data_IF_819540792778
#
_entry.id   IF_819540792778
#
_cell.length_a   1.000
_cell.length_b   1.000
_cell.length_c   1.000
_cell.angle_alpha   90.00
_cell.angle_beta   90.00
_cell.angle_gamma   90.00
#
_symmetry.space_group_name_H-M   'P 1'
#
loop_
_entity.id
_entity.type
_entity.pdbx_description
1 polymer ?
#
# COMPACT_ATOMS: atom_id res chain seq x y z
N UNK A 1 -11.87 -12.50 -0.91
CA UNK A 1 -12.18 -13.11 -2.41
C UNK A 1 -12.26 -14.86 -2.53
N UNK A 2 -12.50 -14.91 -3.49
CA UNK A 2 -12.26 -16.25 -4.27
C UNK A 2 -11.73 -16.66 -5.32
N UNK A 3 -10.53 -17.10 -5.23
CA UNK A 3 -9.80 -16.83 -6.46
C UNK A 3 -10.76 -18.01 -7.99
N UNK A 4 -11.10 -19.49 -7.39
CA UNK A 4 -11.87 -20.20 -7.71
C UNK A 4 -13.41 -19.94 -8.41
N UNK A 5 -13.66 -20.47 -9.37
CA UNK A 5 -15.04 -19.76 -10.19
C UNK A 5 -15.59 -20.89 -9.23
N UNK A 6 -17.13 -19.95 -9.04
CA UNK A 6 -17.95 -20.32 -7.77
C UNK A 6 -19.45 -20.89 -8.37
N UNK A 7 -19.60 -20.68 -9.38
CA UNK A 7 -20.68 -20.43 -10.71
C UNK A 7 -21.71 -21.88 -10.44
N UNK A 8 -20.73 -22.98 -9.95
CA UNK A 8 -21.63 -24.46 -9.74
C UNK A 8 -21.71 -25.05 -8.46
N UNK A 9 -20.53 -24.30 -7.39
CA UNK A 9 -20.19 -24.82 -6.41
C UNK A 9 -20.01 -23.92 -4.97
N UNK A 10 -20.53 -24.17 -4.09
CA UNK A 10 -20.62 -23.24 -3.20
C UNK A 10 -18.86 -23.74 -2.60
N UNK A 11 -17.93 -22.54 -2.41
CA UNK A 11 -16.92 -22.70 -1.80
C UNK A 11 -16.41 -21.66 -0.58
N UNK A 12 -17.20 -21.32 -0.01
CA UNK A 12 -17.36 -20.56 1.31
C UNK A 12 -16.39 -20.83 2.19
N UNK A 13 -15.65 -21.94 2.33
CA UNK A 13 -14.56 -22.29 3.06
C UNK A 13 -12.97 -21.74 2.20
N UNK A 14 -13.12 -21.04 1.39
CA UNK A 14 -12.07 -20.42 0.76
C UNK A 14 -11.63 -19.02 0.72
N UNK A 15 -12.57 -18.30 1.04
CA UNK A 15 -12.41 -17.19 1.83
C UNK A 15 -10.89 -17.04 1.79
N UNK A 16 -10.59 -16.14 0.69
CA UNK A 16 -9.27 -15.36 1.15
C UNK A 16 -9.40 -14.32 2.17
N UNK A 17 -8.70 -13.90 2.99
CA UNK A 17 -8.45 -12.46 4.18
C UNK A 17 -7.86 -11.55 3.53
N UNK A 18 -8.31 -10.50 3.24
CA UNK A 18 -7.53 -9.04 2.67
C UNK A 18 -6.92 -7.98 4.03
N UNK A 19 -5.71 -8.25 4.77
CA UNK A 19 -5.46 -7.15 5.66
C UNK A 19 -5.27 -6.02 5.49
N UNK A 20 -5.61 -4.71 5.53
CA UNK A 20 -5.89 -3.63 5.06
C UNK A 20 -4.95 -3.02 6.69
N UNK A 21 -3.81 -2.43 6.40
CA UNK A 21 -2.67 -1.92 7.66
C UNK A 21 -3.82 -0.52 8.04
N UNK A 22 -3.31 0.07 9.13
CA UNK A 22 -3.29 1.57 9.34
C UNK A 22 -2.86 2.52 8.49
N UNK A 23 -3.98 3.31 8.29
CA UNK A 23 -3.71 4.56 7.40
C UNK A 23 -3.69 4.23 5.93
N UNK A 24 -3.83 3.07 5.43
CA UNK A 24 -3.63 2.67 4.17
C UNK A 24 -5.15 3.19 3.54
N UNK A 25 -4.79 3.92 1.74
CA UNK A 25 -6.04 4.51 1.39
C UNK A 25 -6.23 4.12 0.26
N UNK A 26 -7.28 3.53 -0.14
CA UNK A 26 -8.06 3.16 -1.38
C UNK A 26 -8.95 3.83 -1.94
N UNK A 27 -8.56 4.42 -3.29
CA UNK A 27 -8.72 5.21 -4.11
C UNK A 27 -10.04 4.60 -4.76
N UNK A 28 -11.31 5.33 -5.48
CA UNK A 28 -12.12 5.25 -5.63
C UNK A 28 -12.24 4.29 -6.81
N UNK A 29 -13.43 3.17 -6.80
CA UNK A 29 -13.57 1.86 -7.98
C UNK A 29 -11.94 1.15 -8.11
N UNK A 30 -10.81 1.12 -6.89
CA UNK A 30 -10.29 0.31 -6.75
C UNK A 30 -10.69 -1.64 -6.68
N UNK A 31 -9.92 -2.35 -7.30
CA UNK A 31 -10.70 -3.76 -6.66
C UNK A 31 -9.21 -4.75 -6.27
N UNK A 32 -9.54 -5.09 -5.05
CA UNK A 32 -8.42 -5.54 -4.41
C UNK A 32 -8.84 -7.46 -4.40
N UNK A 33 -7.72 -8.46 -5.11
CA UNK A 33 -8.14 -9.51 -4.86
C UNK A 33 -6.78 -10.69 -4.48
N UNK A 34 -7.62 -11.52 -4.13
CA UNK A 34 -6.74 -12.42 -2.84
C UNK A 34 -6.47 -12.48 -1.52
N UNK A 35 -5.36 -13.30 -1.30
CA UNK A 35 -4.77 -12.78 0.13
C UNK A 35 -4.27 -12.04 0.40
N UNK A 36 -4.15 -10.60 0.53
CA UNK A 36 -3.53 -9.67 0.63
C UNK A 36 -3.17 -8.89 1.34
N UNK A 37 -1.98 -8.28 1.92
CA UNK A 37 -2.02 -7.73 2.65
C UNK A 37 -1.74 -6.11 2.26
N UNK A 38 -2.29 -4.88 2.44
CA UNK A 38 -2.00 -3.61 2.39
C UNK A 38 -1.29 -2.96 3.06
N UNK A 39 -0.14 -2.30 2.97
CA UNK A 39 0.95 -1.65 4.28
C UNK A 39 0.82 -0.65 4.15
N UNK A 40 0.93 -0.29 5.55
CA UNK A 40 0.30 0.93 6.55
C UNK A 40 0.74 2.56 5.15
N UNK A 41 0.10 3.38 5.77
CA UNK A 41 0.08 4.41 4.73
C UNK A 41 0.42 3.92 2.97
N UNK A 42 -0.27 3.22 2.97
CA UNK A 42 -0.12 2.64 1.18
C UNK A 42 -1.13 3.67 0.50
N UNK A 43 -1.17 4.28 -1.05
CA UNK A 43 -2.30 4.36 -1.68
C UNK A 43 -2.06 3.65 -2.93
N UNK A 44 -3.98 3.12 -2.83
CA UNK A 44 -3.94 2.27 -3.84
C UNK A 44 -4.65 3.78 -5.07
N UNK A 45 -4.35 3.71 -5.95
CA UNK A 45 -4.85 4.49 -7.32
C UNK A 45 -6.56 4.39 -7.43
N UNK A 46 -6.94 5.16 -7.90
CA UNK A 46 -8.51 5.09 -8.09
C UNK A 46 -8.77 4.22 -9.63
N UNK A 47 -9.56 3.12 -9.69
CA UNK A 47 -9.77 2.32 -10.58
C UNK A 47 -7.92 1.27 -11.08
N UNK A 48 -7.46 0.96 -9.79
CA UNK A 48 -6.41 0.09 -9.89
C UNK A 48 -7.21 -1.58 -9.52
N UNK A 49 -6.25 -2.38 -9.84
CA UNK A 49 -6.99 -3.79 -9.48
C UNK A 49 -5.50 -4.43 -9.12
N UNK A 50 -5.48 -4.31 -7.42
CA UNK A 50 -4.15 -4.97 -7.17
C UNK A 50 -4.49 -6.45 -6.43
N UNK A 51 -3.20 -7.22 -7.48
CA UNK A 51 -3.69 -8.88 -6.91
C UNK A 51 -2.08 -9.26 -5.94
N UNK A 52 -1.36 -8.04 -5.50
CA UNK A 52 -0.14 -9.24 -4.76
C UNK A 52 -0.06 -7.73 -3.78
N UNK A 53 0.73 -8.57 -2.34
CA UNK A 53 1.03 -7.47 -1.28
C UNK A 53 1.38 -6.31 -1.96
N UNK A 54 1.05 -5.32 -0.75
CA UNK A 54 1.63 -3.56 -1.31
C UNK A 54 2.35 -3.72 -0.06
N UNK A 55 3.47 -2.86 -0.51
CA UNK A 55 4.66 -2.94 1.11
C UNK A 55 4.14 -1.01 1.67
N UNK A 56 4.33 -1.00 2.30
CA UNK A 56 3.80 0.37 3.23
C UNK A 56 4.52 1.44 2.75
N UNK A 57 3.78 2.54 2.65
CA UNK A 57 3.74 3.85 1.72
C UNK A 57 3.69 3.51 0.29
N UNK A 58 3.49 2.51 0.04
CA UNK A 58 4.09 2.07 -1.70
C UNK A 58 2.77 2.95 -2.08
N UNK A 59 2.95 3.80 -3.70
CA UNK A 59 1.74 3.96 -4.24
C UNK A 59 1.67 3.10 -5.29
N UNK A 60 0.40 2.05 -5.62
CA UNK A 60 0.28 1.76 -6.43
C UNK A 60 -1.16 2.03 -7.22
N UNK A 61 -0.72 2.03 -8.79
CA UNK A 61 -1.45 2.38 -9.63
C UNK A 61 -2.30 1.32 -10.84
N UNK A 62 -2.51 1.13 -11.88
CA UNK A 62 -3.49 0.33 -13.01
C UNK A 62 -3.63 -0.70 -12.83
N UNK A 63 -3.61 -1.53 -13.91
CA UNK A 63 -4.61 -2.94 -14.28
C UNK A 63 -3.27 -3.46 -15.05
N UNK A 64 -3.09 -4.35 -14.63
CA UNK A 64 -2.30 -5.05 -13.27
C UNK A 64 -1.70 -3.66 -12.48
N UNK A 65 -2.33 -3.87 -10.82
CA UNK A 65 -1.72 -2.70 -10.07
C UNK A 65 -0.13 -2.84 -10.18
N UNK A 66 0.47 -2.02 -10.59
CA UNK A 66 1.99 -1.73 -10.14
C UNK A 66 2.02 -0.99 -8.77
N UNK A 67 3.36 -1.51 -8.23
CA UNK A 67 4.25 0.17 -7.60
C UNK A 67 4.56 0.96 -8.60
N UNK A 68 4.09 2.13 -8.75
CA UNK A 68 4.75 3.21 -9.25
C UNK A 68 5.50 4.82 -8.40
N UNK A 69 5.91 4.33 -6.96
CA UNK A 69 6.11 5.13 -6.07
C UNK A 69 6.34 4.90 -5.00
N UNK A 70 6.68 6.09 -3.80
CA UNK A 70 6.19 6.25 -2.74
C UNK A 70 5.23 7.09 -1.76
N UNK A 71 4.80 7.28 -1.50
CA UNK A 71 3.73 8.40 -0.48
C UNK A 71 4.19 8.41 0.49
N UNK A 72 3.99 9.80 1.13
CA UNK A 72 3.95 10.34 2.47
C UNK A 72 2.89 9.89 3.26
N UNK A 73 2.91 10.19 4.65
CA UNK A 73 2.10 9.89 5.13
C UNK A 73 1.06 10.65 5.04
N UNK A 74 1.25 12.29 4.57
CA UNK A 74 0.04 13.10 4.53
C UNK A 74 -0.56 12.90 3.12
N UNK A 75 -0.50 11.95 1.79
CA UNK A 75 -0.83 11.80 0.93
C UNK A 75 0.01 11.73 -0.30
N UNK A 76 1.10 13.10 -0.07
CA UNK A 76 1.85 13.64 -0.75
C UNK A 76 2.70 12.53 -1.68
N UNK A 77 2.61 12.07 -2.90
CA UNK A 77 3.82 11.57 -3.73
C UNK A 77 5.58 12.18 -3.51
N UNK A 78 5.96 11.16 -2.67
CA UNK A 78 7.80 11.39 -2.34
C UNK A 78 8.27 10.93 -3.69
N UNK A 79 7.93 10.12 -4.13
CA UNK A 79 9.15 9.27 -4.74
C UNK A 79 8.19 8.88 -6.24
N UNK A 80 8.29 9.22 -7.32
CA UNK A 80 7.97 8.02 -8.91
C UNK A 80 8.83 7.13 -9.19
N UNK A 81 10.33 7.21 -8.59
CA UNK A 81 11.44 6.53 -9.26
C UNK A 81 11.43 4.97 -8.50
N UNK A 82 11.83 3.67 -8.35
CA UNK A 82 12.24 2.83 -8.07
C UNK A 82 13.95 2.92 -8.52
N UNK A 83 14.45 3.97 -7.62
CA UNK A 83 15.70 4.13 -7.71
C UNK A 83 16.91 2.69 -7.42
N UNK A 84 17.48 2.23 -7.92
CA UNK A 84 18.78 1.30 -7.81
C UNK A 84 20.02 1.77 -7.05
N UNK A 85 19.30 3.08 -6.80
CA UNK A 85 20.48 3.60 -5.38
C UNK A 85 20.30 2.55 -4.15
N UNK A 86 21.34 1.96 -3.41
CA UNK A 86 21.25 1.68 -2.08
C UNK A 86 20.88 2.09 -1.06
N UNK A 87 20.99 3.24 -0.35
CA UNK A 87 19.91 4.35 0.19
C UNK A 87 19.68 5.74 -0.21
N UNK A 88 18.46 6.22 -0.36
CA UNK A 88 18.08 7.33 -0.51
C UNK A 88 17.60 7.99 0.85
N UNK A 89 17.69 9.16 0.64
CA UNK A 89 16.72 9.79 1.61
C UNK A 89 15.86 11.24 1.08
N UNK A 90 14.37 10.73 1.23
CA UNK A 90 13.38 11.64 0.39
C UNK A 90 13.06 12.60 1.35
N UNK A 91 12.49 13.77 1.06
CA UNK A 91 11.70 14.56 2.11
C UNK A 91 10.51 14.98 1.03
N UNK A 92 9.36 14.87 2.26
CA UNK A 92 8.01 15.55 1.55
C UNK A 92 7.98 16.91 1.49
N UNK A 93 7.68 17.47 0.19
CA UNK A 93 7.46 18.46 -0.23
C UNK A 93 6.64 19.78 0.43
N UNK A 94 5.47 18.48 1.31
CA UNK A 94 4.04 19.56 1.88
C UNK A 94 4.56 19.74 3.36
N UNK A 95 4.89 18.51 4.36
CA UNK A 95 4.67 18.03 5.62
C UNK A 95 6.17 17.88 6.33
N UNK A 96 7.36 17.93 5.14
CA UNK A 96 9.15 18.25 5.43
C UNK A 96 9.43 16.61 6.04
N UNK A 97 8.74 15.75 6.44
CA UNK A 97 9.09 14.73 6.74
C UNK A 97 10.09 14.28 5.82
N UNK A 98 10.94 13.48 6.33
CA UNK A 98 12.23 12.81 5.69
C UNK A 98 12.28 11.10 6.06
N UNK A 99 11.84 10.45 5.31
CA UNK A 99 12.01 8.96 4.43
C UNK A 99 13.34 8.33 4.12
N UNK A 100 13.79 7.00 4.61
CA UNK A 100 14.63 6.76 4.34
C UNK A 100 13.99 5.58 3.18
N UNK A 101 14.74 5.55 1.74
CA UNK A 101 14.56 4.33 1.05
C UNK A 101 15.08 3.14 0.61
N UNK A 102 15.18 1.80 1.37
CA UNK A 102 15.97 1.48 1.40
C UNK A 102 15.93 0.04 0.76
N UNK A 103 16.20 -0.55 -0.54
CA UNK A 103 15.82 -1.70 -1.73
C UNK A 103 14.53 -1.91 -1.21
N UNK A 104 13.51 -1.44 -1.83
CA UNK A 104 12.43 -1.46 -1.63
C UNK A 104 11.40 -1.54 -0.18
N UNK A 105 12.53 -1.26 0.62
CA UNK A 105 11.48 -0.78 2.03
C UNK A 105 11.48 0.87 1.76
N UNK A 106 10.77 1.99 2.64
CA UNK A 106 10.66 3.05 3.11
C UNK A 106 9.84 3.61 4.09
N UNK A 107 10.86 4.20 4.95
CA UNK A 107 10.58 4.19 6.39
C UNK A 107 11.15 5.63 6.79
N UNK A 108 10.00 6.32 7.78
CA UNK A 108 10.62 7.40 8.20
C UNK A 108 11.40 7.47 9.00
N UNK A 109 12.33 8.52 8.83
CA UNK A 109 13.62 8.63 9.40
C UNK A 109 13.85 8.91 11.24
N UNK A 110 12.30 9.61 11.56
CA UNK A 110 11.79 9.92 12.96
C UNK A 110 10.86 11.06 12.45
N UNK A 111 9.69 11.21 13.00
CA UNK A 111 9.15 10.38 14.25
C UNK A 111 8.25 9.60 14.02
N UNK A 112 7.63 8.53 14.95
CA UNK A 112 6.64 7.74 14.85
C UNK A 112 6.35 8.60 16.70
N UNK A 113 5.21 9.16 16.80
CA UNK A 113 3.70 9.29 18.16
C UNK A 113 3.75 7.99 18.14
N UNK A 114 3.93 7.11 18.94
CA UNK A 114 3.23 6.17 19.33
C UNK A 114 2.17 6.67 20.33
N UNK A 115 0.94 6.56 19.75
CA UNK A 115 -0.85 6.31 20.58
C UNK A 115 -1.47 5.78 19.63
N UNK A 116 -2.33 5.68 20.62
CA UNK A 116 -3.67 5.28 20.31
C UNK A 116 -4.13 4.26 19.25
N UNK A 117 -4.29 3.08 19.94
CA UNK A 117 -5.60 2.41 20.09
C UNK A 117 -6.48 2.60 19.45
N UNK A 118 -7.27 2.26 18.39
CA UNK A 118 -8.64 2.31 18.47
C UNK A 118 -9.21 0.63 17.80
N UNK A 119 -9.36 -0.01 18.85
CA UNK A 119 -10.36 -0.94 18.45
C UNK A 119 -11.71 -0.48 18.03
N UNK A 120 -12.28 -0.76 16.67
CA UNK A 120 -13.63 -1.30 16.34
C UNK A 120 -13.64 -2.70 15.68
#
# INVERSE_FOLDING_TARGET
NILNPRAFVERKDEFTEILVKRGATIGASATIVGNITIGRCAFIGAGSVVTKNVLDYALVLGVPGRQEGWVCECGEVVSKQLTSEIVKVCECKRCLKKYRHYLNDFSPLENFPKNENRIL
#
